data_IF_446350267726
#
_entry.id   IF_446350267726
#
_cell.length_a   1.000
_cell.length_b   1.000
_cell.length_c   1.000
_cell.angle_alpha   90.00
_cell.angle_beta   90.00
_cell.angle_gamma   90.00
#
_symmetry.space_group_name_H-M   'P 1'
#
loop_
_entity.id
_entity.type
_entity.pdbx_description
1 polymer ?
#
# COMPACT_ATOMS: atom_id res chain seq x y z
N UNK A 1 -13.74 -0.33 18.82
CA UNK A 1 -12.87 -0.58 17.03
C UNK A 1 -12.52 1.51 17.28
N UNK A 2 -11.89 1.97 17.07
CA UNK A 2 -11.02 3.26 16.91
C UNK A 2 -12.06 3.86 15.27
N UNK A 3 -12.01 5.24 15.75
CA UNK A 3 -12.69 6.06 14.68
C UNK A 3 -12.09 5.41 13.13
N UNK A 4 -10.68 5.94 13.15
CA UNK A 4 -10.05 5.36 11.84
C UNK A 4 -10.48 3.92 11.43
N UNK A 5 -10.28 2.96 12.22
CA UNK A 5 -10.76 1.81 11.67
C UNK A 5 -12.12 1.37 11.70
N UNK A 6 -13.00 2.54 12.08
CA UNK A 6 -14.68 2.28 11.50
C UNK A 6 -14.57 3.33 9.99
N UNK A 7 -13.68 4.33 9.60
CA UNK A 7 -13.54 4.90 9.02
C UNK A 7 -13.21 4.05 7.15
N UNK A 8 -12.37 2.90 7.80
CA UNK A 8 -11.59 1.71 7.04
C UNK A 8 -13.21 1.30 6.65
N UNK A 9 -13.68 0.10 7.62
CA UNK A 9 -14.68 -0.56 6.73
C UNK A 9 -15.84 -0.01 6.36
N UNK A 10 -16.17 1.29 6.58
CA UNK A 10 -16.99 2.51 6.01
C UNK A 10 -16.56 2.47 4.64
N UNK A 11 -15.32 2.80 3.79
CA UNK A 11 -14.96 2.93 2.77
C UNK A 11 -15.14 1.65 1.91
N UNK A 12 -14.38 0.67 2.37
CA UNK A 12 -14.25 -0.54 1.78
C UNK A 12 -15.86 -1.08 1.19
N UNK A 13 -16.67 -1.00 2.23
CA UNK A 13 -18.07 -1.36 2.07
C UNK A 13 -18.92 -0.59 1.18
N UNK A 14 -18.51 0.68 1.06
CA UNK A 14 -19.34 1.64 -0.09
C UNK A 14 -18.20 2.10 -1.64
N UNK A 15 -17.45 1.18 -1.51
CA UNK A 15 -16.94 1.26 -2.75
C UNK A 15 -16.17 -0.48 -3.79
N UNK A 16 -16.84 -0.66 -4.92
CA UNK A 16 -16.49 -1.83 -5.47
C UNK A 16 -14.65 -1.91 -5.13
N UNK A 17 -14.36 -3.05 -4.61
CA UNK A 17 -13.24 -3.56 -4.24
C UNK A 17 -12.88 -4.97 -4.51
N UNK A 18 -11.92 -5.31 -5.74
CA UNK A 18 -11.46 -6.34 -5.60
C UNK A 18 -10.25 -7.08 -4.53
N UNK A 19 -9.42 -5.88 -3.79
CA UNK A 19 -8.54 -6.34 -3.28
C UNK A 19 -8.46 -5.17 -1.68
N UNK A 20 -8.07 -5.83 -0.98
CA UNK A 20 -7.48 -4.86 -0.08
C UNK A 20 -6.06 -5.13 0.42
N UNK A 21 -5.39 -4.01 0.99
CA UNK A 21 -4.09 -4.16 0.57
C UNK A 21 -3.33 -3.14 2.16
N UNK A 22 -2.92 -3.68 3.04
CA UNK A 22 -2.62 -2.77 4.20
C UNK A 22 -1.63 -3.04 4.99
N UNK A 23 -0.42 -1.91 4.91
CA UNK A 23 0.94 -1.68 5.23
C UNK A 23 0.42 -1.61 7.07
N UNK A 24 0.95 -2.48 8.16
CA UNK A 24 0.49 -2.40 9.65
C UNK A 24 2.26 -1.92 10.09
N UNK A 25 2.20 -1.05 10.96
CA UNK A 25 3.72 -0.98 11.69
C UNK A 25 3.62 -1.02 13.13
N UNK A 26 4.54 -1.75 13.67
CA UNK A 26 4.11 -2.42 14.74
C UNK A 26 5.81 -2.49 15.37
N UNK A 27 6.19 -1.98 16.67
CA UNK A 27 7.29 -1.88 17.18
C UNK A 27 8.59 -1.74 16.66
N UNK A 28 8.61 -0.58 15.46
CA UNK A 28 9.57 0.00 14.46
C UNK A 28 9.81 -0.84 13.81
N UNK A 29 8.72 -1.80 12.72
CA UNK A 29 8.75 -2.77 11.95
C UNK A 29 7.49 -2.39 11.20
N UNK A 30 7.60 -2.75 9.58
CA UNK A 30 6.66 -3.10 8.78
C UNK A 30 6.59 -4.38 8.43
N UNK A 31 5.03 -4.50 8.20
CA UNK A 31 4.42 -5.94 7.52
C UNK A 31 3.08 -5.57 6.86
N UNK A 32 2.75 -6.47 5.97
CA UNK A 32 1.72 -6.09 5.28
C UNK A 32 0.60 -7.17 5.16
N UNK A 33 -0.35 -7.09 4.75
CA UNK A 33 -1.76 -7.82 4.71
C UNK A 33 -2.05 -7.66 3.49
N UNK A 34 -2.50 -8.59 2.77
CA UNK A 34 -3.39 -8.45 1.42
C UNK A 34 -4.50 -10.08 1.13
N UNK A 35 -5.75 -8.77 1.24
CA UNK A 35 -6.76 -9.64 1.12
C UNK A 35 -7.64 -9.51 -0.59
N UNK A 36 -7.86 -10.72 -1.06
CA UNK A 36 -8.27 -10.93 -2.61
C UNK A 36 -9.74 -11.33 -1.96
N UNK A 37 -10.93 -10.55 -2.37
CA UNK A 37 -11.85 -10.82 -2.19
C UNK A 37 -12.35 -12.21 -2.78
N UNK A 38 -13.30 -12.72 -1.57
CA UNK A 38 -13.74 -13.46 -1.96
C UNK A 38 -12.20 -14.79 -1.71
N UNK A 39 -11.30 -14.98 -1.22
CA UNK A 39 -10.96 -16.01 -0.67
C UNK A 39 -11.11 -16.29 0.76
N UNK A 40 -10.05 -17.26 1.22
CA UNK A 40 -10.40 -17.79 2.50
C UNK A 40 -9.04 -17.18 3.48
N UNK A 41 -8.35 -16.82 2.87
CA UNK A 41 -7.23 -16.52 3.50
C UNK A 41 -6.51 -15.25 3.26
N UNK A 42 -5.83 -14.75 4.45
CA UNK A 42 -5.18 -13.42 4.20
C UNK A 42 -3.43 -13.61 3.89
N UNK A 43 -2.91 -12.87 3.06
CA UNK A 43 -1.78 -13.21 2.46
C UNK A 43 -0.70 -12.54 3.63
N UNK A 44 0.13 -12.16 4.46
CA UNK A 44 1.37 -11.50 5.39
C UNK A 44 1.91 -11.91 4.90
N UNK A 45 2.79 -10.53 4.28
CA UNK A 45 4.27 -10.03 4.30
C UNK A 45 5.30 -9.51 5.50
N UNK A 46 6.03 -10.20 5.76
CA UNK A 46 6.83 -10.09 6.56
C UNK A 46 8.34 -10.70 5.94
N UNK A 47 9.35 -9.00 5.67
CA UNK A 47 10.44 -9.24 5.63
C UNK A 47 11.49 -10.02 6.46
N UNK A 48 10.75 -10.01 7.81
CA UNK A 48 12.08 -10.59 9.04
C UNK A 48 11.92 -12.20 9.01
N UNK A 49 10.45 -12.74 8.06
CA UNK A 49 9.90 -13.98 8.29
C UNK A 49 9.55 -14.23 9.78
N UNK A 50 8.94 -13.06 10.43
CA UNK A 50 8.33 -13.67 11.68
C UNK A 50 6.69 -14.33 11.85
N UNK A 51 6.63 -14.90 12.19
CA UNK A 51 4.74 -14.93 12.73
C UNK A 51 3.85 -13.76 12.71
N UNK A 52 2.55 -13.57 11.72
CA UNK A 52 1.35 -12.64 11.79
C UNK A 52 1.01 -12.75 13.46
N UNK A 53 0.81 -11.25 14.22
CA UNK A 53 0.09 -10.94 15.39
C UNK A 53 -0.86 -11.78 15.58
N UNK A 54 -1.11 -12.38 16.59
CA UNK A 54 -1.82 -13.58 16.95
C UNK A 54 -3.48 -12.85 17.04
N UNK A 55 -3.81 -11.69 17.38
CA UNK A 55 -4.93 -11.22 17.53
C UNK A 55 -5.39 -10.21 16.11
N UNK A 56 -4.57 -10.15 15.19
CA UNK A 56 -4.90 -9.58 13.86
C UNK A 56 -5.91 -9.98 12.86
N UNK A 57 -6.14 -11.98 13.10
CA UNK A 57 -6.85 -12.80 12.67
C UNK A 57 -8.68 -11.79 12.63
N UNK A 58 -9.17 -12.33 14.08
CA UNK A 58 -10.57 -11.64 14.18
C UNK A 58 -10.30 -9.93 13.91
N UNK A 59 -9.25 -9.37 13.99
CA UNK A 59 -9.96 -7.82 13.70
C UNK A 59 -9.78 -7.56 12.01
N UNK A 60 -9.31 -8.29 11.23
CA UNK A 60 -9.02 -8.57 10.17
C UNK A 60 -10.69 -9.12 9.39
N UNK A 61 -11.06 -10.21 10.26
CA UNK A 61 -12.81 -10.47 9.90
C UNK A 61 -12.72 -9.52 10.17
N UNK A 62 -14.06 -8.58 11.44
CA UNK A 62 -14.10 -7.55 11.75
C UNK A 62 -13.61 -6.43 10.68
N UNK A 63 -12.52 -5.90 10.13
CA UNK A 63 -12.91 -4.97 9.45
C UNK A 63 -13.24 -5.48 7.32
N UNK A 64 -13.13 -6.80 7.17
CA UNK A 64 -13.60 -6.93 5.95
C UNK A 64 -14.73 -7.80 5.93
N UNK A 65 -15.37 -7.89 7.18
CA UNK A 65 -16.62 -8.73 7.54
C UNK A 65 -17.70 -8.13 6.31
N UNK A 66 -18.49 -8.79 5.82
CA UNK A 66 -19.44 -8.25 4.80
C UNK A 66 -19.16 -7.91 3.47
N UNK A 67 -18.05 -7.91 3.33
CA UNK A 67 -17.57 -7.54 1.86
C UNK A 67 -17.59 -8.46 0.96
N UNK A 68 -17.48 -9.90 1.43
CA UNK A 68 -17.61 -11.36 0.54
C UNK A 68 -18.27 -12.21 1.14
N UNK A 69 -18.94 -12.79 0.60
CA UNK A 69 -19.55 -14.25 0.91
C UNK A 69 -19.22 -15.14 2.25
N UNK A 70 -17.40 -15.24 1.46
CA UNK A 70 -16.81 -16.22 2.08
C UNK A 70 -16.25 -15.14 3.65
N UNK A 71 -15.86 -16.55 4.87
CA UNK A 71 -15.53 -15.32 5.80
C UNK A 71 -14.10 -16.03 5.58
N UNK A 72 -13.21 -15.33 6.46
CA UNK A 72 -11.62 -14.96 6.36
C UNK A 72 -11.52 -16.26 7.34
N UNK A 73 -10.74 -17.30 6.92
CA UNK A 73 -10.61 -18.14 7.97
C UNK A 73 -8.87 -18.77 8.61
N UNK A 74 -8.26 -17.55 8.01
CA UNK A 74 -6.75 -18.20 8.47
C UNK A 74 -6.07 -17.10 7.70
N UNK A 75 -4.34 -16.71 8.21
CA UNK A 75 -3.72 -16.40 7.68
C UNK A 75 -2.69 -16.67 6.82
N UNK A 76 -2.17 -16.52 5.93
CA UNK A 76 -0.98 -17.24 5.27
C UNK A 76 0.64 -16.52 5.07
N UNK A 77 1.63 -17.04 5.02
CA UNK A 77 2.60 -16.34 4.44
C UNK A 77 2.65 -16.00 2.78
N UNK A 78 2.72 -14.57 2.43
CA UNK A 78 3.00 -14.52 1.33
C UNK A 78 4.49 -14.46 0.94
N UNK A 79 5.10 -14.41 -0.21
CA UNK A 79 6.02 -14.67 -0.58
C UNK A 79 6.88 -13.06 -0.74
N UNK A 80 7.54 -12.90 0.30
CA UNK A 80 8.33 -11.85 0.26
C UNK A 80 9.95 -12.12 0.79
N UNK A 81 10.73 -11.45 0.06
CA UNK A 81 12.32 -11.64 0.35
C UNK A 81 12.67 -11.27 1.63
N UNK A 82 13.67 -11.83 2.29
CA UNK A 82 14.00 -11.64 3.74
C UNK A 82 15.45 -10.53 3.82
N UNK A 83 15.20 -9.36 5.18
CA UNK A 83 16.16 -8.40 5.24
C UNK A 83 16.55 -9.11 6.23
N UNK A 84 18.21 -8.16 6.47
CA UNK A 84 18.79 -8.90 7.14
C UNK A 84 20.77 -7.84 7.04
N UNK A 85 21.18 -8.63 8.50
CA UNK A 85 22.44 -7.78 8.32
C UNK A 85 23.41 -7.85 7.15
N UNK A 86 23.56 -7.17 6.32
CA UNK A 86 24.63 -7.11 4.87
C UNK A 86 23.63 -7.36 3.43
N UNK A 87 22.16 -6.86 3.89
CA UNK A 87 21.32 -7.32 3.01
C UNK A 87 19.87 -6.67 3.38
N UNK A 88 19.92 -5.56 2.91
CA UNK A 88 18.81 -4.59 2.80
C UNK A 88 17.97 -4.39 4.08
N UNK A 89 19.22 -4.28 5.39
CA UNK A 89 19.18 -3.60 6.65
C UNK A 89 18.14 -2.78 6.70
N UNK A 90 17.38 -2.47 7.28
CA UNK A 90 16.72 -0.76 7.71
C UNK A 90 15.22 -1.03 6.44
N UNK A 91 15.15 -1.69 5.86
CA UNK A 91 14.07 -1.88 4.72
C UNK A 91 12.80 -2.22 4.86
N UNK A 92 12.55 -2.51 5.97
CA UNK A 92 11.25 -3.11 5.58
C UNK A 92 9.77 -2.48 5.47
N UNK A 93 10.01 -0.93 5.26
CA UNK A 93 8.82 -0.11 4.42
C UNK A 93 8.96 -0.80 3.03
N UNK A 94 9.88 -0.80 2.51
CA UNK A 94 10.35 -0.85 0.86
C UNK A 94 10.06 -2.35 0.64
N UNK A 95 10.39 -2.85 1.64
CA UNK A 95 9.88 -4.93 0.89
C UNK A 95 8.60 -4.51 1.40
N UNK A 96 7.84 -4.25 2.54
CA UNK A 96 6.70 -4.44 2.89
C UNK A 96 5.94 -3.46 1.38
N UNK A 97 6.22 -2.61 1.29
CA UNK A 97 5.65 -1.54 0.04
C UNK A 97 5.50 -2.63 -1.65
N UNK A 98 6.76 -3.51 -1.65
CA UNK A 98 7.03 -3.89 -3.38
C UNK A 98 6.19 -5.35 -2.51
N UNK A 99 5.94 -6.00 -1.19
CA UNK A 99 4.95 -6.97 -1.36
C UNK A 99 3.27 -6.92 -1.55
N UNK A 100 3.02 -5.50 -1.73
CA UNK A 100 1.51 -4.75 -1.64
C UNK A 100 1.75 -4.26 -3.31
N UNK A 101 2.29 -3.83 -3.71
CA UNK A 101 2.80 -3.50 -5.80
C UNK A 101 2.82 -5.30 -6.38
N UNK A 102 3.90 -5.94 -6.04
CA UNK A 102 3.06 -7.03 -6.83
C UNK A 102 1.92 -7.99 -6.33
N UNK A 103 1.25 -7.79 -5.30
CA UNK A 103 -0.29 -8.03 -5.33
C UNK A 103 -1.02 -7.82 -6.11
N UNK A 104 -0.76 -5.94 -5.80
CA UNK A 104 -1.71 -5.42 -6.78
C UNK A 104 -1.81 -5.21 -8.47
N UNK A 105 -0.89 -6.16 -8.92
CA UNK A 105 0.19 -5.88 -9.75
C UNK A 105 -0.30 -4.27 -10.42
N UNK A 106 0.40 -4.09 -10.14
CA UNK A 106 0.95 -2.27 -9.98
C UNK A 106 1.25 -2.04 -11.66
N UNK A 107 2.41 -2.95 -11.82
CA UNK A 107 3.42 -2.59 -13.01
C UNK A 107 3.82 -4.07 -13.72
N UNK A 108 3.62 -4.52 -14.51
CA UNK A 108 3.88 -6.14 -15.32
C UNK A 108 5.12 -6.17 -14.91
N UNK A 109 5.38 -7.63 -14.65
CA UNK A 109 6.96 -7.86 -14.19
C UNK A 109 8.16 -7.23 -13.22
N UNK A 110 7.09 -6.62 -12.38
CA UNK A 110 7.61 -6.31 -10.75
C UNK A 110 9.02 -7.33 -10.19
N UNK A 111 10.11 -6.76 -9.80
CA UNK A 111 11.09 -7.63 -9.39
C UNK A 111 10.35 -7.71 -7.87
N UNK A 112 10.58 -8.71 -7.25
CA UNK A 112 10.48 -9.11 -5.97
C UNK A 112 12.02 -8.23 -5.26
N UNK A 113 11.54 -7.81 -3.95
CA UNK A 113 12.84 -6.25 -3.43
C UNK A 113 13.39 -7.80 -2.65
N UNK A 114 15.01 -7.32 -2.95
CA UNK A 114 15.69 -8.33 -2.64
C UNK A 114 16.72 -7.06 -1.24
N UNK A 115 17.76 -7.95 -0.95
CA UNK A 115 18.10 -7.07 0.02
C UNK A 115 19.60 -6.30 -0.70
N UNK A 116 20.01 -6.73 -1.42
CA UNK A 116 21.43 -6.58 -2.09
C UNK A 116 21.07 -5.80 -3.24
N UNK A 117 19.64 -5.41 -3.66
CA UNK A 117 19.45 -4.22 -4.61
C UNK A 117 18.55 -3.51 -3.92
N UNK A 118 18.42 -3.57 -2.42
CA UNK A 118 17.74 -2.68 -1.58
C UNK A 118 18.00 -1.06 -1.46
N UNK A 119 18.93 -0.61 -1.92
CA UNK A 119 19.47 0.47 -2.68
C UNK A 119 18.53 1.27 -3.58
N UNK A 120 18.45 0.29 -4.68
CA UNK A 120 17.73 0.46 -5.92
C UNK A 120 16.30 0.62 -5.75
N UNK A 121 15.42 0.03 -4.71
CA UNK A 121 14.11 0.03 -4.87
C UNK A 121 13.87 1.29 -3.45
N UNK A 122 14.64 2.11 -2.89
CA UNK A 122 15.11 3.19 -2.30
C UNK A 122 14.67 4.51 -3.13
N UNK A 123 15.94 4.46 -3.67
CA UNK A 123 15.97 5.47 -4.39
C UNK A 123 14.94 5.88 -5.98
N UNK A 124 14.54 4.78 -6.48
CA UNK A 124 13.23 4.73 -7.16
C UNK A 124 12.06 4.76 -6.19
N UNK A 125 11.50 4.45 -5.47
CA UNK A 125 10.84 5.26 -4.07
C UNK A 125 10.46 6.85 -3.83
N UNK A 126 12.20 7.08 -3.43
CA UNK A 126 12.60 8.83 -3.39
C UNK A 126 11.99 9.12 -4.65
N UNK A 127 12.85 8.79 -5.94
CA UNK A 127 12.27 9.46 -7.08
C UNK A 127 10.87 10.06 -7.29
N UNK A 128 9.95 8.62 -7.11
CA UNK A 128 8.31 8.77 -7.25
C UNK A 128 7.75 10.03 -6.35
N UNK A 129 8.09 9.70 -4.93
CA UNK A 129 7.92 10.91 -4.05
C UNK A 129 8.45 12.33 -4.08
N UNK A 130 9.82 12.61 -5.15
CA UNK A 130 10.06 13.97 -5.50
C UNK A 130 9.21 14.47 -6.40
N UNK A 131 8.90 13.29 -7.77
CA UNK A 131 8.13 13.73 -8.83
C UNK A 131 7.07 14.28 -8.89
N UNK A 132 5.95 13.20 -7.58
CA UNK A 132 4.74 13.74 -6.46
C UNK A 132 4.74 15.36 -5.98
N UNK A 133 5.25 15.29 -5.59
CA UNK A 133 6.09 16.88 -4.55
C UNK A 133 5.99 17.92 -5.69
N UNK A 134 7.28 17.69 -6.48
CA UNK A 134 7.50 18.62 -8.06
C UNK A 134 6.03 18.74 -8.75
N UNK A 135 5.28 18.03 -8.82
CA UNK A 135 3.70 18.28 -9.57
C UNK A 135 2.78 18.69 -9.02
N UNK A 136 2.74 18.65 -7.23
CA UNK A 136 1.99 19.60 -6.44
C UNK A 136 2.40 20.48 -6.33
N UNK A 137 4.11 20.70 -6.34
CA UNK A 137 4.47 23.03 -6.51
C UNK A 137 3.80 23.14 -7.81
N UNK A 138 3.44 22.34 -8.54
CA UNK A 138 3.17 23.31 -9.90
C UNK A 138 1.88 23.84 -10.17
N UNK A 139 1.26 22.69 -9.17
CA UNK A 139 -0.56 22.69 -9.53
C UNK A 139 -1.28 22.87 -8.26
N UNK A 140 -2.11 23.63 -7.90
CA UNK A 140 -3.41 23.37 -6.83
C UNK A 140 -4.25 22.63 -8.00
N UNK A 141 -4.17 21.44 -7.50
CA UNK A 141 -5.17 19.95 -7.58
C UNK A 141 -5.56 19.47 -6.85
N UNK A 142 -6.17 18.27 -6.83
CA UNK A 142 -6.21 17.21 -5.31
C UNK A 142 -5.05 16.16 -5.57
N UNK A 143 -4.88 15.80 -4.83
CA UNK A 143 -3.73 14.48 -4.76
C UNK A 143 -3.05 13.38 -5.78
N UNK A 144 -5.17 13.18 -5.73
CA UNK A 144 -5.40 12.40 -7.10
C UNK A 144 -4.77 12.57 -8.32
N UNK A 145 -4.85 13.46 -8.18
CA UNK A 145 -4.86 14.13 -10.12
C UNK A 145 -2.97 14.10 -9.86
N UNK A 146 -2.41 14.52 -8.96
CA UNK A 146 -0.78 14.73 -9.03
C UNK A 146 -0.11 13.41 -8.88
N UNK A 147 -0.77 12.32 -8.38
CA UNK A 147 -0.45 11.01 -8.58
C UNK A 147 0.03 10.30 -10.17
N UNK A 148 -1.58 10.37 -10.78
CA UNK A 148 -2.03 10.28 -11.75
C UNK A 148 -1.12 11.01 -13.06
N UNK A 149 -0.87 12.34 -12.80
CA UNK A 149 0.23 12.94 -13.59
C UNK A 149 1.58 12.31 -13.45
N UNK A 150 2.01 12.09 -12.29
CA UNK A 150 2.96 11.36 -11.91
C UNK A 150 3.18 10.05 -12.91
N UNK A 151 2.47 9.28 -12.40
CA UNK A 151 2.63 7.95 -12.97
C UNK A 151 2.68 8.00 -15.01
N UNK A 152 1.97 9.11 -15.06
CA UNK A 152 1.62 9.15 -16.87
C UNK A 152 2.77 9.90 -17.42
N UNK A 153 4.09 10.40 -16.49
CA UNK A 153 4.95 10.73 -17.24
C UNK A 153 6.49 9.57 -16.63
N UNK A 154 5.96 8.62 -16.23
CA UNK A 154 6.57 7.35 -16.36
C UNK A 154 6.90 7.12 -17.46
N UNK A 155 5.44 6.38 -17.66
CA UNK A 155 5.27 5.90 -18.69
C UNK A 155 6.06 6.21 -20.04
N UNK A 156 6.01 7.52 -20.39
CA UNK A 156 6.96 8.19 -21.51
C UNK A 156 8.33 8.32 -21.69
N UNK A 157 8.68 7.72 -20.07
CA UNK A 157 10.39 7.30 -20.34
C UNK A 157 10.75 5.98 -20.46
N UNK A 158 9.72 5.13 -20.65
CA UNK A 158 9.97 3.64 -20.73
C UNK A 158 10.46 3.10 -22.17
N UNK A 159 10.22 4.28 -23.12
CA UNK A 159 10.45 3.77 -24.31
C UNK A 159 11.99 3.57 -24.36
N UNK A 160 12.73 4.16 -23.68
CA UNK A 160 14.13 3.71 -23.70
C UNK A 160 14.45 2.60 -22.63
N UNK A 161 14.13 1.23 -22.78
CA UNK A 161 14.56 0.05 -22.82
C UNK A 161 15.51 -0.41 -21.34
N UNK A 162 15.46 0.33 -19.88
CA UNK A 162 16.14 0.02 -18.58
C UNK A 162 14.03 -0.11 -17.66
N UNK A 163 14.73 -1.19 -17.02
CA UNK A 163 13.35 -1.52 -16.59
C UNK A 163 12.92 -0.54 -15.47
N UNK A 164 12.06 -0.10 -15.48
CA UNK A 164 11.57 0.99 -14.62
C UNK A 164 11.19 0.66 -13.48
N UNK A 165 11.43 1.04 -12.05
CA UNK A 165 11.82 1.08 -10.93
C UNK A 165 10.33 1.69 -10.56
N UNK A 166 9.64 2.63 -10.78
CA UNK A 166 9.06 3.55 -10.34
C UNK A 166 7.75 3.31 -9.48
N UNK A 167 8.00 3.22 -7.83
CA UNK A 167 7.71 2.72 -6.57
C UNK A 167 6.02 3.32 -6.42
N UNK A 168 5.91 4.37 -7.11
CA UNK A 168 4.37 4.95 -7.43
C UNK A 168 3.14 4.41 -7.45
N UNK A 169 2.33 3.43 -6.58
CA UNK A 169 1.19 3.29 -6.58
C UNK A 169 0.30 4.31 -5.58
N UNK A 170 -0.16 5.23 -5.78
CA UNK A 170 -0.70 5.85 -5.67
C UNK A 170 -1.91 5.73 -4.04
N UNK A 171 -1.66 5.64 -3.33
CA UNK A 171 -2.69 5.90 -2.26
C UNK A 171 -3.45 6.42 -2.03
N UNK A 172 -4.71 6.91 -1.63
CA UNK A 172 -5.66 8.01 -2.33
C UNK A 172 -5.59 8.68 -0.70
N UNK A 173 -4.87 8.01 0.49
CA UNK A 173 -5.33 8.39 1.85
C UNK A 173 -4.01 8.11 2.71
N UNK A 174 -2.44 9.47 1.98
CA UNK A 174 -1.30 10.00 2.85
C UNK A 174 -2.05 10.67 4.12
N UNK A 175 -2.76 10.87 4.68
CA UNK A 175 -3.38 11.58 5.44
C UNK A 175 -4.35 10.99 6.40
N UNK A 176 -3.28 9.64 7.47
CA UNK A 176 -4.22 9.01 8.40
C UNK A 176 -4.32 10.47 9.70
N UNK A 177 -4.71 11.37 9.84
CA UNK A 177 -4.85 12.14 10.62
C UNK A 177 -5.55 13.43 10.80
N UNK A 178 -6.49 13.45 9.11
CA UNK A 178 -7.87 14.70 8.14
C UNK A 178 -8.56 13.54 7.77
N UNK A 179 -9.68 13.86 7.99
CA UNK A 179 -10.58 13.62 7.13
C UNK A 179 -10.91 14.26 6.17
N UNK A 180 -10.89 14.02 5.03
CA UNK A 180 -10.85 15.16 3.73
C UNK A 180 -12.94 15.24 4.09
N UNK A 181 -13.13 16.74 4.32
CA UNK A 181 -14.44 16.91 4.13
C UNK A 181 -15.04 16.89 5.34
N UNK A 182 -14.95 18.31 6.54
CA UNK A 182 -16.44 18.79 6.54
C UNK A 182 -16.35 20.19 5.78
N UNK A 183 -17.34 20.08 4.63
CA UNK A 183 -18.00 21.40 4.03
C UNK A 183 -19.42 21.45 4.41
N UNK A 184 -19.73 21.77 5.40
CA UNK A 184 -20.94 22.06 5.53
C UNK A 184 -21.62 23.50 5.64
N UNK A 185 -21.51 24.16 4.61
CA UNK A 185 -22.27 25.50 4.51
C UNK A 185 -22.68 26.04 3.60
N UNK A 186 -24.61 26.00 4.96
CA UNK A 186 -25.39 25.97 4.55
C UNK A 186 -25.72 27.97 4.21
N UNK A 187 -25.56 28.05 3.03
CA UNK A 187 -26.17 29.54 2.84
C UNK A 187 -27.77 29.88 2.95
N UNK A 188 -28.30 30.25 4.10
CA UNK A 188 -29.70 30.83 4.41
C UNK A 188 -29.70 31.98 3.68
N UNK A 189 -30.56 32.58 2.65
CA UNK A 189 -31.20 34.06 2.63
C UNK A 189 -32.02 34.45 3.20
#
# INVERSE_FOLDING_TARGET
FTTEINNVRRRITESSVEMVAMACHTDSHFTAFVYHLGHTNVEYGDSLHGSPPFDILPILQWIFGGLAAQLITGIVNGVIRRQGLGSGEGSCGVACHNFIERAVNARPGLNPWSGDRARIFRDAALEDLLQVNHIASLKEEEFHEWVVAALSQVERADEAEEQSLSIAVGFRDFNMYIPMVSIVTFNLD
#
